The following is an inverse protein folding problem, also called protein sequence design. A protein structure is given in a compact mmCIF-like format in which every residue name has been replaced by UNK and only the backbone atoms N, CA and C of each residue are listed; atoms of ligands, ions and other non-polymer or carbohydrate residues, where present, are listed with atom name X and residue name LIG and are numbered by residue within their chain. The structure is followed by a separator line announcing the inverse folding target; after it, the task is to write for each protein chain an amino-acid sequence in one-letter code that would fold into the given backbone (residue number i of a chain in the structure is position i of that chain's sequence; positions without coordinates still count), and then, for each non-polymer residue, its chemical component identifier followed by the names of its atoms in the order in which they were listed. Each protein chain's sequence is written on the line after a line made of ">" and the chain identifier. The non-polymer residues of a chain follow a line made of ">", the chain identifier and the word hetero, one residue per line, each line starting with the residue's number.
data_IF_185708659925
#
_entry.id   IF_185708659925
#
_cell.length_a   1.000
_cell.length_b   1.000
_cell.length_c   1.000
_cell.angle_alpha   90.00
_cell.angle_beta   90.00
_cell.angle_gamma   90.00
#
_symmetry.space_group_name_H-M   'P 1'
#
loop_
_entity.id
_entity.type
_entity.pdbx_description
1 polymer ?
#
# COMPACT_ATOMS: atom_id res chain seq x y z
N UNK A 1 63.63 -5.43 19.26
CA UNK A 1 62.86 -5.11 20.20
C UNK A 1 61.52 -4.34 19.90
N UNK A 2 60.85 -4.25 18.68
CA UNK A 2 59.82 -3.90 18.19
C UNK A 2 58.69 -4.65 18.02
N UNK A 3 59.19 -6.17 17.87
CA UNK A 3 57.81 -7.57 17.81
C UNK A 3 57.07 -7.14 18.99
N UNK A 4 57.28 -7.32 20.29
CA UNK A 4 56.17 -7.05 21.47
C UNK A 4 55.31 -6.26 21.32
N UNK A 5 55.78 -5.18 21.02
CA UNK A 5 55.19 -4.12 21.20
C UNK A 5 54.19 -4.13 19.70
N UNK A 6 54.13 -4.16 18.72
CA UNK A 6 53.35 -4.45 17.34
C UNK A 6 52.32 -5.69 17.95
N UNK A 7 52.51 -6.99 18.82
CA UNK A 7 51.85 -7.91 19.22
C UNK A 7 50.68 -7.54 20.38
N UNK A 8 51.11 -6.64 21.05
CA UNK A 8 50.13 -5.85 21.97
C UNK A 8 49.64 -5.36 21.59
N UNK A 9 49.43 -3.99 20.97
CA UNK A 9 48.45 -3.20 20.18
C UNK A 9 48.02 -3.83 19.69
N UNK A 10 48.13 -5.09 18.76
CA UNK A 10 47.24 -6.37 18.11
C UNK A 10 46.37 -6.51 18.60
N UNK A 11 46.55 -6.74 20.00
CA UNK A 11 45.88 -7.73 21.01
C UNK A 11 44.82 -6.95 21.57
N UNK A 12 45.01 -5.23 21.72
CA UNK A 12 44.45 -4.69 22.28
C UNK A 12 43.08 -4.56 21.07
N UNK A 13 43.83 -4.37 19.59
CA UNK A 13 42.80 -4.08 18.44
C UNK A 13 42.02 -4.98 18.44
N UNK A 14 42.41 -6.01 18.81
CA UNK A 14 41.35 -7.35 18.43
C UNK A 14 40.41 -7.23 19.72
N UNK A 15 40.56 -7.28 20.68
CA UNK A 15 39.80 -6.97 21.84
C UNK A 15 38.66 -5.98 21.95
N UNK A 16 39.22 -4.89 21.81
CA UNK A 16 38.37 -3.76 21.29
C UNK A 16 37.25 -4.06 19.85
N UNK A 17 37.14 -4.54 18.93
CA UNK A 17 36.77 -5.59 18.02
C UNK A 17 36.05 -5.96 18.34
N UNK A 18 36.65 -7.46 19.14
CA UNK A 18 35.64 -8.17 19.88
C UNK A 18 34.16 -8.19 20.99
N UNK A 19 34.73 -6.62 22.03
CA UNK A 19 33.54 -6.42 22.41
C UNK A 19 32.68 -5.31 21.48
N UNK A 20 33.02 -4.54 20.72
CA UNK A 20 32.40 -3.86 19.90
C UNK A 20 31.26 -4.73 18.79
N UNK A 21 31.66 -6.01 18.77
CA UNK A 21 30.78 -7.13 18.11
C UNK A 21 29.82 -7.29 18.96
N UNK A 22 30.15 -7.78 20.27
CA UNK A 22 29.60 -8.46 21.41
C UNK A 22 28.27 -7.19 21.81
N UNK A 23 28.78 -6.36 21.66
CA UNK A 23 27.39 -5.17 22.08
C UNK A 23 26.62 -4.84 20.69
N UNK A 24 27.03 -4.90 19.65
CA UNK A 24 26.21 -4.77 18.41
C UNK A 24 25.31 -5.76 18.38
N UNK A 25 25.52 -7.21 18.78
CA UNK A 25 24.90 -8.29 18.73
C UNK A 25 24.26 -8.38 19.57
N UNK A 26 24.13 -7.50 20.90
CA UNK A 26 23.07 -7.73 22.28
C UNK A 26 22.35 -6.57 21.96
N UNK A 27 22.88 -5.35 21.22
CA UNK A 27 21.44 -4.22 20.83
C UNK A 27 20.57 -4.85 19.65
N UNK A 28 21.40 -5.83 18.61
CA UNK A 28 20.35 -6.37 17.41
C UNK A 28 19.66 -7.21 17.95
N UNK A 29 19.94 -8.23 19.04
CA UNK A 29 19.08 -9.37 20.14
C UNK A 29 17.62 -8.90 20.48
N UNK A 30 18.40 -7.80 21.19
CA UNK A 30 17.25 -7.17 22.29
C UNK A 30 16.21 -5.95 21.46
N UNK A 31 16.57 -5.65 20.09
CA UNK A 31 15.98 -4.95 19.54
C UNK A 31 14.93 -5.71 18.40
N UNK A 32 15.39 -6.96 18.33
CA UNK A 32 14.40 -7.48 17.38
C UNK A 32 13.56 -8.25 18.59
N UNK A 33 13.73 -8.79 19.87
CA UNK A 33 13.05 -9.43 20.48
C UNK A 33 11.65 -7.97 20.80
N UNK A 34 12.33 -7.11 21.54
CA UNK A 34 11.11 -6.06 21.74
C UNK A 34 10.14 -5.64 20.34
N UNK A 35 10.83 -5.43 19.17
CA UNK A 35 10.42 -5.38 17.44
C UNK A 35 9.34 -6.38 17.63
N UNK A 36 9.71 -7.76 17.84
CA UNK A 36 8.57 -8.82 17.98
C UNK A 36 7.71 -8.44 18.89
N UNK A 37 7.68 -8.70 19.69
CA UNK A 37 7.20 -8.29 21.32
C UNK A 37 5.65 -7.33 20.98
N UNK A 38 6.35 -6.58 20.58
CA UNK A 38 5.54 -4.85 19.60
C UNK A 38 4.52 -5.22 18.38
N UNK A 39 4.89 -6.55 17.98
CA UNK A 39 4.29 -6.40 16.55
C UNK A 39 4.78 -5.85 15.52
N UNK A 40 5.86 -5.01 15.23
CA UNK A 40 6.64 -4.35 14.07
C UNK A 40 7.36 -4.70 13.87
N UNK A 41 7.24 -4.41 12.16
CA UNK A 41 7.47 -5.57 11.16
C UNK A 41 8.87 -4.02 10.78
N UNK A 42 10.10 -4.38 11.34
CA UNK A 42 11.08 -3.99 10.82
C UNK A 42 11.80 -3.95 9.53
N UNK A 43 11.49 -2.89 8.61
CA UNK A 43 12.87 -3.34 7.44
C UNK A 43 14.38 -3.44 7.66
N UNK A 44 14.96 -4.06 7.07
CA UNK A 44 16.80 -3.95 7.19
C UNK A 44 17.15 -2.63 7.39
N UNK A 45 16.62 -1.94 6.30
CA UNK A 45 17.20 -0.08 6.51
C UNK A 45 16.84 0.42 7.77
N UNK A 46 15.26 0.47 8.44
CA UNK A 46 15.00 0.48 9.62
C UNK A 46 15.91 0.12 10.78
N UNK A 47 16.30 -1.08 10.93
CA UNK A 47 17.01 -2.17 11.56
C UNK A 47 18.03 -1.31 11.85
N UNK A 48 18.99 -1.31 11.05
CA UNK A 48 20.53 -0.74 10.85
C UNK A 48 20.61 0.50 11.62
N UNK A 49 19.52 1.65 11.22
CA UNK A 49 19.33 2.71 11.50
C UNK A 49 18.93 2.80 12.65
N UNK A 50 18.54 2.15 13.49
CA UNK A 50 17.91 2.00 14.93
C UNK A 50 19.05 1.44 15.87
N UNK A 51 19.71 0.72 15.49
CA UNK A 51 20.84 0.02 16.22
C UNK A 51 22.24 0.97 16.06
N UNK A 52 22.08 1.88 15.21
CA UNK A 52 23.18 3.06 15.37
C UNK A 52 22.68 4.15 15.87
N UNK A 53 21.24 4.64 16.37
CA UNK A 53 20.56 5.02 17.19
C UNK A 53 20.53 4.25 18.96
N UNK A 54 20.55 3.78 18.95
CA UNK A 54 21.11 2.69 20.35
C UNK A 54 21.89 2.75 20.55
N UNK A 55 23.17 1.92 19.50
CA UNK A 55 24.66 2.28 20.05
C UNK A 55 25.04 3.62 20.59
N UNK A 56 24.39 4.57 19.91
CA UNK A 56 25.29 6.09 20.46
C UNK A 56 24.19 6.25 21.82
N UNK A 57 23.14 5.69 22.17
CA UNK A 57 22.98 6.05 23.42
C UNK A 57 23.29 5.17 24.50
N UNK A 58 23.54 3.90 24.23
CA UNK A 58 24.30 3.28 25.03
C UNK A 58 25.49 3.60 25.35
N UNK A 59 26.21 4.16 24.68
CA UNK A 59 27.63 4.93 24.83
C UNK A 59 27.77 6.71 25.39
N UNK A 60 26.19 7.39 25.72
CA UNK A 60 26.03 8.12 26.28
C UNK A 60 26.01 7.51 28.19
N UNK A 61 25.62 6.33 27.75
CA UNK A 61 25.54 5.72 29.74
C UNK A 61 23.79 5.45 29.41
N UNK A 62 22.92 5.27 28.39
CA UNK A 62 21.78 4.98 28.57
C UNK A 62 21.36 3.54 28.94
N UNK A 63 20.76 3.03 29.38
CA UNK A 63 20.23 1.37 29.55
C UNK A 63 19.88 1.16 28.35
N UNK A 64 20.36 -0.33 28.04
CA UNK A 64 20.07 -0.84 26.88
C UNK A 64 18.44 -1.15 26.92
N UNK A 65 17.73 -1.51 27.65
CA UNK A 65 15.97 -1.91 27.70
C UNK A 65 15.50 -0.19 27.30
N UNK A 66 15.92 0.45 28.15
CA UNK A 66 15.17 1.93 27.81
C UNK A 66 15.54 1.98 26.63
N UNK A 67 17.00 2.45 26.31
CA UNK A 67 17.21 3.47 24.82
C UNK A 67 16.42 2.25 23.80
N UNK A 68 16.17 1.12 23.48
CA UNK A 68 16.00 0.36 22.51
C UNK A 68 14.25 0.50 22.48
N UNK A 69 13.30 0.70 23.37
CA UNK A 69 12.32 0.96 23.86
C UNK A 69 11.86 3.07 23.55
N UNK A 70 13.22 3.68 23.92
CA UNK A 70 12.58 4.89 23.07
C UNK A 70 12.96 5.41 21.79
N UNK A 71 13.87 3.99 21.11
CA UNK A 71 13.88 4.54 19.50
C UNK A 71 12.90 3.92 18.68
N UNK A 72 12.67 2.31 19.47
CA UNK A 72 11.21 2.13 18.82
C UNK A 72 9.72 2.63 18.85
N UNK A 73 9.41 3.70 20.26
CA UNK A 73 8.30 4.77 20.21
C UNK A 73 8.08 5.85 19.19
N UNK A 74 10.10 6.30 19.45
CA UNK A 74 9.84 7.01 18.11
C UNK A 74 9.66 6.95 17.17
N UNK A 75 10.46 5.39 16.51
CA UNK A 75 10.66 5.46 15.18
C UNK A 75 8.91 4.78 14.67
N UNK A 76 8.22 4.30 15.83
CA UNK A 76 6.39 4.06 15.94
C UNK A 76 5.73 5.12 15.26
N UNK A 77 6.26 6.67 16.11
CA UNK A 77 5.56 7.79 15.88
C UNK A 77 5.87 8.23 14.90
N UNK A 78 7.11 8.50 14.26
CA UNK A 78 7.32 9.24 12.66
C UNK A 78 6.64 7.93 12.11
N UNK A 79 6.60 6.88 11.90
CA UNK A 79 5.72 5.88 10.89
C UNK A 79 4.09 6.68 11.16
N UNK A 80 3.55 6.38 12.19
CA UNK A 80 2.41 7.14 12.71
C UNK A 80 2.12 8.54 12.01
N UNK A 81 2.86 9.39 12.31
CA UNK A 81 2.87 10.92 11.62
C UNK A 81 3.16 10.87 10.09
N UNK A 82 4.27 9.73 9.43
CA UNK A 82 4.39 9.66 8.38
C UNK A 82 2.72 9.66 7.52
N UNK A 83 1.99 8.21 8.40
CA UNK A 83 0.76 7.94 7.71
C UNK A 83 -0.06 8.51 8.46
N UNK A 84 -0.06 9.40 8.82
CA UNK A 84 -1.19 10.21 9.48
C UNK A 84 -0.83 12.01 8.68
N UNK A 85 0.00 11.75 7.96
CA UNK A 85 0.36 13.52 7.34
C UNK A 85 -1.34 13.58 6.27
N UNK A 86 -2.33 12.57 5.90
CA UNK A 86 -3.06 12.77 5.04
C UNK A 86 -4.21 13.20 5.89
N UNK A 87 -4.84 14.19 5.70
CA UNK A 87 -5.72 15.30 5.58
C UNK A 87 -6.44 16.05 6.99
N UNK A 88 -5.69 17.20 6.57
CA UNK A 88 -6.80 18.18 7.04
C UNK A 88 -7.02 19.12 5.74
N UNK A 89 -8.63 18.64 5.77
CA UNK A 89 -9.42 19.13 5.06
C UNK A 89 -9.79 20.70 5.37
N UNK A 90 -9.20 21.88 4.75
CA UNK A 90 -10.08 23.42 4.64
C UNK A 90 -11.05 23.59 4.19
N UNK A 91 -12.23 23.51 4.14
CA UNK A 91 -13.08 23.92 3.67
C UNK A 91 -13.55 24.82 3.35
N UNK A 92 -12.49 25.74 3.60
CA UNK A 92 -12.81 27.13 3.03
C UNK A 92 -11.74 27.64 2.15
N UNK A 93 -12.49 27.32 0.43
CA UNK A 93 -11.86 28.17 -0.62
C UNK A 93 -11.51 27.76 -1.72
N UNK A 94 -12.57 27.62 -2.56
CA UNK A 94 -12.20 26.60 -3.87
C UNK A 94 -11.70 28.20 -5.21
N UNK A 95 -9.91 28.34 -4.73
CA UNK A 95 -9.37 29.98 -5.06
C UNK A 95 -8.21 29.19 -5.26
N UNK A 96 -8.10 28.48 -6.65
CA UNK A 96 -6.84 28.02 -6.95
C UNK A 96 -5.54 28.57 -7.29
N UNK A 97 -4.87 29.13 -5.90
CA UNK A 97 -3.42 30.23 -6.27
C UNK A 97 -2.15 29.11 -6.48
N UNK A 98 -1.49 29.64 -7.57
CA UNK A 98 -0.78 28.66 -7.83
C UNK A 98 0.29 28.75 -7.22
N UNK A 99 0.55 27.39 -6.13
CA UNK A 99 2.07 27.28 -5.72
C UNK A 99 2.70 26.85 -6.39
N UNK A 100 3.41 27.31 -6.96
CA UNK A 100 4.94 26.67 -7.39
C UNK A 100 5.42 25.18 -7.00
N UNK A 101 4.71 24.05 -6.95
CA UNK A 101 4.96 22.82 -6.59
C UNK A 101 3.50 21.97 -6.25
N UNK A 102 3.63 21.50 -7.60
CA UNK A 102 2.95 20.61 -8.22
C UNK A 102 2.39 19.85 -7.43
N UNK A 103 1.04 19.84 -6.90
CA UNK A 103 0.37 19.07 -6.16
C UNK A 103 -0.88 18.06 -6.89
N UNK A 104 0.43 17.36 -7.23
CA UNK A 104 -0.56 16.53 -8.17
C UNK A 104 -1.46 15.52 -7.43
N UNK A 105 -2.26 15.42 -7.08
CA UNK A 105 -3.05 15.09 -6.38
C UNK A 105 -2.94 13.77 -7.03
N UNK A 106 -2.10 12.36 -6.69
CA UNK A 106 -2.25 11.19 -6.95
C UNK A 106 -2.56 10.42 -5.96
N UNK A 107 -4.35 10.22 -5.29
CA UNK A 107 -4.26 9.20 -4.40
C UNK A 107 -3.64 7.71 -5.17
N UNK A 108 -2.36 7.11 -4.71
CA UNK A 108 -1.85 6.24 -4.90
C UNK A 108 -1.20 6.23 -6.12
N UNK A 109 0.46 6.50 -5.70
CA UNK A 109 1.00 5.83 -6.93
C UNK A 109 1.63 4.29 -6.37
N UNK A 110 0.25 3.51 -6.64
CA UNK A 110 0.50 2.46 -6.73
C UNK A 110 1.39 2.25 -7.92
N UNK A 111 2.68 1.29 -8.49
CA UNK A 111 3.32 1.43 -8.93
C UNK A 111 2.61 0.58 -10.53
N UNK A 112 2.67 0.61 -11.71
CA UNK A 112 2.04 0.52 -12.94
C UNK A 112 1.96 -1.11 -13.05
N UNK A 113 2.27 -2.09 -12.08
CA UNK A 113 1.89 -3.13 -12.27
C UNK A 113 0.84 -3.69 -10.87
N UNK A 114 0.61 -2.79 -10.15
CA UNK A 114 -0.82 -3.16 -9.32
C UNK A 114 -1.84 -2.36 -9.28
N UNK A 115 -2.44 -2.19 -10.66
CA UNK A 115 -3.81 -1.73 -11.19
C UNK A 115 -4.22 -2.83 -11.75
N UNK A 116 -5.56 -3.03 -11.08
CA UNK A 116 -6.11 -4.25 -12.37
C UNK A 116 -6.24 -3.93 -13.84
N UNK A 117 -5.45 -5.00 -14.48
CA UNK A 117 -5.37 -4.82 -15.98
C UNK A 117 -7.13 -4.08 -16.21
N UNK A 118 -7.02 -2.94 -17.55
CA UNK A 118 -8.31 -2.45 -17.93
C UNK A 118 -9.51 -3.67 -18.75
N UNK A 119 -8.51 -4.48 -19.09
CA UNK A 119 -9.62 -5.46 -19.78
C UNK A 119 -10.64 -6.35 -18.31
N UNK A 120 -9.58 -7.00 -17.31
CA UNK A 120 -10.08 -7.32 -16.25
C UNK A 120 -11.07 -6.39 -15.45
N UNK A 121 -10.50 -4.94 -15.65
CA UNK A 121 -11.75 -4.00 -14.79
C UNK A 121 -13.35 -4.35 -15.70
N UNK A 122 -12.67 -4.35 -16.94
CA UNK A 122 -14.21 -4.31 -17.49
C UNK A 122 -15.02 -6.06 -17.13
N UNK A 123 -14.49 -7.27 -17.21
CA UNK A 123 -14.63 -8.02 -16.90
C UNK A 123 -15.70 -7.99 -15.56
N UNK A 124 -15.16 -7.24 -14.38
CA UNK A 124 -15.43 -6.64 -13.25
C UNK A 124 -17.11 -6.13 -13.52
N UNK A 125 -17.19 -5.19 -14.32
CA UNK A 125 -18.25 -4.47 -14.79
C UNK A 125 -19.29 -5.22 -15.56
N UNK A 126 -19.00 -6.24 -16.09
CA UNK A 126 -19.69 -7.08 -16.84
C UNK A 126 -20.54 -8.18 -15.71
N UNK A 127 -19.83 -8.78 -14.60
CA UNK A 127 -20.88 -9.44 -13.69
C UNK A 127 -21.29 -8.58 -12.46
N UNK A 128 -21.40 -7.14 -12.12
CA UNK A 128 -21.55 -6.16 -11.65
C UNK A 128 -23.20 -6.46 -11.94
N UNK A 129 -24.26 -6.13 -10.76
CA UNK A 129 -25.68 -5.78 -11.14
C UNK A 129 -25.54 -4.38 -11.50
N UNK A 130 -26.87 -4.30 -12.41
CA UNK A 130 -26.58 -2.92 -12.93
C UNK A 130 -27.10 -2.04 -12.24
N UNK A 131 -27.27 -2.03 -10.85
CA UNK A 131 -28.06 -1.03 -9.93
C UNK A 131 -26.79 -0.55 -9.06
N UNK A 132 -25.65 -1.34 -9.15
CA UNK A 132 -24.33 -1.03 -8.50
C UNK A 132 -23.48 0.10 -9.55
N UNK A 133 -24.04 -0.15 -10.87
CA UNK A 133 -22.64 0.20 -12.01
C UNK A 133 -22.63 1.96 -11.63
N UNK A 134 -23.58 2.36 -11.14
CA UNK A 134 -23.58 3.92 -10.88
C UNK A 134 -23.08 3.90 -9.51
N UNK A 135 -22.82 3.23 -8.62
CA UNK A 135 -22.10 3.75 -7.83
C UNK A 135 -20.50 3.40 -8.01
N UNK A 136 -19.98 2.50 -8.57
CA UNK A 136 -18.79 2.26 -9.10
C UNK A 136 -18.14 3.14 -10.38
N UNK A 137 -18.98 3.70 -10.94
CA UNK A 137 -18.18 4.66 -11.51
C UNK A 137 -17.78 6.07 -10.78
N UNK A 138 -18.45 6.39 -9.74
CA UNK A 138 -17.92 7.44 -8.91
C UNK A 138 -16.33 7.01 -8.39
N UNK A 139 -16.11 6.44 -8.06
CA UNK A 139 -14.71 5.45 -7.50
C UNK A 139 -13.86 6.30 -8.23
N UNK A 140 -12.59 6.43 -9.22
CA UNK A 140 -12.29 6.85 -9.52
C UNK A 140 -12.19 7.03 -11.39
N UNK A 141 -11.38 8.02 -12.01
CA UNK A 141 -11.37 8.45 -13.21
C UNK A 141 -11.58 7.21 -14.38
N UNK A 142 -10.77 6.13 -13.95
CA UNK A 142 -10.62 4.67 -14.31
C UNK A 142 -12.06 4.00 -14.58
N UNK A 143 -12.20 4.05 -13.40
CA UNK A 143 -13.43 3.40 -12.85
C UNK A 143 -14.40 3.96 -13.66
N UNK A 144 -14.70 5.04 -14.18
CA UNK A 144 -15.75 6.03 -14.95
C UNK A 144 -15.38 5.22 -16.10
N UNK A 145 -14.20 5.51 -16.93
CA UNK A 145 -13.22 5.07 -18.23
C UNK A 145 -14.33 4.17 -18.31
N UNK A 146 -13.91 2.36 -17.49
CA UNK A 146 -14.95 1.37 -18.32
C UNK A 146 -16.11 1.11 -17.66
N UNK A 147 -17.08 2.04 -16.78
CA UNK A 147 -18.12 1.84 -17.18
C UNK A 147 -18.81 2.79 -18.16
N UNK A 148 -18.16 3.49 -19.03
CA UNK A 148 -18.58 4.42 -19.83
C UNK A 148 -18.54 3.83 -21.27
N UNK A 149 -17.53 2.77 -21.44
CA UNK A 149 -16.80 2.01 -22.38
C UNK A 149 -18.39 1.04 -23.07
N UNK A 150 -18.75 0.67 -24.48
CA UNK A 150 -19.94 -0.04 -24.53
C UNK A 150 -19.27 -1.29 -25.13
N UNK A 151 -17.87 -1.41 -24.76
CA UNK A 151 -18.11 -3.03 -25.55
C UNK A 151 -18.34 -4.32 -24.72
N UNK A 152 -18.29 -4.07 -23.33
CA UNK A 152 -18.94 -4.75 -22.28
C UNK A 152 -20.27 -5.00 -22.64
N UNK A 153 -20.41 -3.65 -22.23
CA UNK A 153 -22.45 -4.24 -21.86
C UNK A 153 -23.27 -5.01 -22.43
N UNK A 154 -22.73 -5.68 -23.79
CA UNK A 154 -23.66 -6.50 -24.64
C UNK A 154 -23.67 -8.03 -23.41
N UNK A 155 -22.04 -8.05 -23.13
CA UNK A 155 -22.30 -9.19 -22.32
C UNK A 155 -22.80 -9.39 -20.29
N UNK A 156 -23.26 -7.91 -20.37
CA UNK A 156 -24.03 -7.74 -19.37
C UNK A 156 -25.58 -7.96 -19.21
N UNK A 157 -25.71 -7.74 -20.83
CA UNK A 157 -27.03 -7.90 -20.96
C UNK A 157 -27.47 -9.39 -20.92
N UNK A 158 -26.57 -10.06 -21.83
CA UNK A 158 -26.43 -11.52 -22.06
C UNK A 158 -26.77 -12.27 -20.31
N UNK A 159 -25.57 -11.95 -19.42
CA UNK A 159 -25.52 -12.38 -17.82
C UNK A 159 -26.90 -12.55 -17.31
N UNK A 160 -27.38 -10.79 -17.43
CA UNK A 160 -28.38 -10.30 -16.44
C UNK A 160 -29.65 -10.74 -17.00
N UNK A 161 -29.54 -11.22 -18.26
CA UNK A 161 -30.82 -11.34 -18.59
C UNK A 161 -31.55 -12.64 -17.77
N UNK A 162 -33.02 -12.18 -17.35
CA UNK A 162 -33.57 -13.41 -16.07
C UNK A 162 -33.47 -13.47 -14.59
N UNK A 163 -32.39 -12.72 -14.34
CA UNK A 163 -31.53 -12.83 -13.02
C UNK A 163 -31.88 -11.24 -12.51
N UNK A 164 -33.08 -11.48 -12.09
CA UNK A 164 -33.63 -10.86 -11.26
C UNK A 164 -32.83 -9.60 -10.02
N UNK A 165 -31.66 -10.75 -9.47
CA UNK A 165 -31.17 -10.20 -8.83
C UNK A 165 -29.95 -9.36 -9.51
N UNK A 166 -29.36 -9.59 -10.40
CA UNK A 166 -28.93 -8.57 -11.54
C UNK A 166 -29.25 -7.57 -12.01
N UNK A 167 -30.52 -7.40 -12.25
CA UNK A 167 -31.46 -6.57 -13.49
C UNK A 167 -31.62 -5.28 -12.22
N UNK A 168 -32.22 -5.84 -11.26
CA UNK A 168 -32.71 -5.14 -9.73
C UNK A 168 -34.03 -5.10 -10.28
N UNK A 169 -34.72 -5.86 -11.69
CA UNK A 169 -36.30 -5.89 -11.93
C UNK A 169 -36.52 -7.21 -10.78
N UNK A 170 -37.65 -6.88 -9.68
CA UNK A 170 -37.89 -7.71 -9.05
C UNK A 170 -38.45 -8.88 -9.13
N UNK A 171 -38.07 -9.37 -10.86
CA UNK A 171 -38.95 -10.91 -11.03
C UNK A 171 -37.95 -11.58 -12.13
N UNK A 172 -37.99 -12.83 -12.12
CA UNK A 172 -37.14 -13.76 -13.04
C UNK A 172 -38.26 -13.53 -14.76
N UNK A 173 -37.07 -12.90 -15.50
CA UNK A 173 -37.14 -12.60 -16.97
C UNK A 173 -37.37 -13.84 -18.04
N UNK A 174 -37.91 -14.62 -18.54
CA UNK A 174 -38.04 -15.36 -19.45
C UNK A 174 -36.89 -14.77 -20.89
N UNK A 175 -35.99 -15.48 -21.29
CA UNK A 175 -35.25 -14.87 -22.77
C UNK A 175 -36.54 -14.43 -23.07
N UNK A 176 -35.73 -13.10 -23.82
CA UNK A 176 -36.89 -12.83 -25.29
C UNK A 176 -37.46 -13.45 -26.06
N UNK A 177 -38.30 -14.02 -26.72
CA UNK A 177 -38.48 -14.75 -27.75
C UNK A 177 -38.30 -13.91 -28.69
N UNK A 178 -37.78 -14.18 -29.86
CA UNK A 178 -36.95 -13.47 -31.38
C UNK A 178 -38.11 -13.40 -31.86
N UNK A 179 -38.72 -12.07 -32.25
CA UNK A 179 -40.68 -12.12 -32.80
C UNK A 179 -39.98 -12.50 -34.32
N UNK A 180 -40.57 -12.82 -34.92
CA UNK A 180 -40.34 -13.26 -36.23
C UNK A 180 -39.93 -12.39 -37.07
N UNK A 181 -40.65 -11.29 -37.67
CA UNK A 181 -40.17 -9.84 -37.80
C UNK A 181 -38.26 -10.04 -37.81
N UNK A 182 -37.67 -10.49 -36.72
CA UNK A 182 -36.06 -10.25 -36.58
C UNK A 182 -35.73 -11.16 -36.86
N UNK A 183 -36.22 -12.18 -37.36
CA UNK A 183 -35.34 -13.51 -38.35
C UNK A 183 -35.97 -13.50 -39.52
N UNK A 184 -36.71 -12.70 -40.02
CA UNK A 184 -36.90 -12.64 -41.48
C UNK A 184 -36.73 -11.70 -41.85
N UNK A 185 -36.22 -10.09 -41.26
CA UNK A 185 -35.70 -9.16 -41.96
C UNK A 185 -34.01 -9.12 -41.79
N UNK A 186 -33.39 -9.99 -42.03
CA UNK A 186 -31.83 -9.64 -41.48
C UNK A 186 -31.11 -8.11 -42.33
N UNK A 187 -30.51 -7.15 -41.29
CA UNK A 187 -30.37 -5.97 -41.53
C UNK A 187 -29.07 -6.30 -42.21
N UNK A 188 -29.12 -6.09 -43.57
CA UNK A 188 -28.06 -6.36 -44.65
C UNK A 188 -27.21 -5.11 -44.67
N UNK A 189 -25.95 -4.89 -43.96
CA UNK A 189 -25.15 -3.64 -44.22
C UNK A 189 -25.00 -3.57 -45.40
#
# INVERSE_FOLDING_TARGET
>A
MCSAALEDVLAEWTRGERLAQEEASAIATELETQARSQRLLLTDAAAAALQRRVASAVRRGEELEVAVGAALQEWRKQIVRKQVQQSVWDPSGNETRRVTGVVRFMPFKLNGSDCLDYQLLMSVFAMLPLQELGAWARVSKRWRGAASDPSWKPELLMYAWGAAQRTGIGSQCRKPTLVEFSVAHQIIS
#
